data_IF_775705850117
#
_entry.id   IF_775705850117
#
_cell.length_a   1.000
_cell.length_b   1.000
_cell.length_c   1.000
_cell.angle_alpha   90.00
_cell.angle_beta   90.00
_cell.angle_gamma   90.00
#
_symmetry.space_group_name_H-M   'P 1'
#
loop_
_entity.id
_entity.type
_entity.pdbx_description
1 polymer ?
#
# COMPACT_ATOMS: atom_id res chain seq x y z
N UNK A 1 36.14 40.21 28.53
CA UNK A 1 36.28 41.71 27.93
C UNK A 1 34.92 41.78 27.27
N UNK A 2 33.65 42.10 27.68
CA UNK A 2 32.19 41.87 27.29
C UNK A 2 32.71 43.32 26.23
N UNK A 3 32.07 43.38 24.62
CA UNK A 3 31.88 44.26 24.00
C UNK A 3 30.30 44.43 24.41
N UNK A 4 30.54 45.70 24.85
CA UNK A 4 28.74 46.67 24.45
C UNK A 4 28.37 46.86 23.68
N UNK A 5 27.79 46.19 22.75
CA UNK A 5 26.93 46.38 21.47
C UNK A 5 25.68 47.80 21.46
N UNK A 6 26.58 48.62 21.03
CA UNK A 6 25.55 49.46 21.11
C UNK A 6 24.20 49.45 20.04
N UNK A 7 23.19 49.50 20.85
CA UNK A 7 21.73 49.22 19.88
C UNK A 7 21.55 50.30 18.91
N UNK A 8 22.10 49.49 17.72
CA UNK A 8 21.76 50.91 16.48
C UNK A 8 20.07 50.66 16.31
N UNK A 9 19.47 52.36 16.45
CA UNK A 9 18.39 52.32 16.41
C UNK A 9 17.92 51.99 14.88
N UNK A 10 16.91 51.20 14.94
CA UNK A 10 16.52 50.57 13.27
C UNK A 10 15.30 51.36 12.28
N UNK A 11 14.99 52.47 13.00
CA UNK A 11 13.96 53.78 12.40
C UNK A 11 14.97 54.55 11.56
N UNK A 12 16.70 54.50 11.78
CA UNK A 12 17.24 55.57 11.08
C UNK A 12 18.02 54.93 9.94
N UNK A 13 17.25 53.69 9.16
CA UNK A 13 17.57 52.87 7.86
C UNK A 13 16.52 52.89 7.37
N UNK A 14 15.18 53.00 7.62
CA UNK A 14 14.14 52.74 6.76
C UNK A 14 14.03 54.00 6.05
N UNK A 15 13.43 53.62 4.48
CA UNK A 15 13.04 54.41 3.29
C UNK A 15 11.88 55.35 3.76
N UNK A 16 11.82 56.62 4.14
CA UNK A 16 10.39 57.14 4.17
C UNK A 16 9.67 57.63 2.99
N UNK A 17 9.91 56.83 1.96
CA UNK A 17 8.42 56.08 0.70
C UNK A 17 7.61 55.21 1.10
N UNK A 18 8.51 54.28 1.16
CA UNK A 18 8.16 52.62 1.33
C UNK A 18 7.92 52.13 3.09
N UNK A 19 8.49 52.88 3.78
CA UNK A 19 8.48 52.87 5.23
C UNK A 19 9.54 51.47 5.65
N UNK A 20 10.38 50.31 4.92
CA UNK A 20 10.85 49.48 5.07
C UNK A 20 11.84 49.91 5.17
N UNK A 21 13.05 48.94 5.57
CA UNK A 21 14.41 48.79 5.65
C UNK A 21 15.11 49.71 4.62
N UNK A 22 16.14 50.06 4.03
CA UNK A 22 16.41 50.76 2.57
C UNK A 22 17.25 49.37 2.01
N UNK A 23 16.21 49.26 0.56
CA UNK A 23 16.46 48.43 -0.49
C UNK A 23 17.41 48.85 -1.30
N UNK A 24 18.67 48.36 -1.61
CA UNK A 24 19.49 49.23 -2.69
C UNK A 24 19.60 50.72 -2.02
N UNK A 25 20.14 51.27 -0.90
CA UNK A 25 20.14 52.61 -0.48
C UNK A 25 20.88 53.72 -1.39
N UNK A 26 20.54 54.49 -1.86
CA UNK A 26 20.75 55.57 -2.82
C UNK A 26 20.50 57.09 -2.14
N UNK A 27 21.31 57.57 -2.04
CA UNK A 27 21.67 58.97 -1.03
C UNK A 27 21.79 60.12 -2.12
N UNK A 28 20.75 60.85 -2.08
CA UNK A 28 20.82 62.38 -2.87
C UNK A 28 21.42 63.25 -2.31
N UNK A 29 21.61 64.37 -3.36
CA UNK A 29 22.82 65.75 -2.50
C UNK A 29 22.13 66.24 -1.62
N UNK A 30 21.12 66.30 -1.27
CA UNK A 30 20.75 67.13 0.37
C UNK A 30 20.73 65.89 1.60
N UNK A 31 21.46 65.20 1.22
CA UNK A 31 21.86 63.75 2.46
C UNK A 31 20.99 62.85 2.54
N UNK A 32 19.73 62.90 2.27
CA UNK A 32 18.78 61.84 1.83
C UNK A 32 18.50 60.44 1.77
N UNK A 33 18.27 59.69 2.27
CA UNK A 33 18.63 58.28 1.52
C UNK A 33 17.31 57.57 1.36
N UNK A 34 17.10 56.80 0.41
CA UNK A 34 16.07 56.16 -0.15
C UNK A 34 16.16 54.77 -0.98
N UNK A 35 15.05 53.73 -0.96
CA UNK A 35 15.79 52.67 -1.85
C UNK A 35 15.32 53.21 -3.28
N UNK A 36 16.55 52.77 -4.05
CA UNK A 36 16.76 53.01 -5.61
C UNK A 36 15.60 53.36 -6.33
N UNK A 37 14.38 51.69 -6.13
CA UNK A 37 13.14 52.27 -6.95
C UNK A 37 12.33 52.57 -6.23
N UNK A 38 12.28 53.05 -5.33
CA UNK A 38 11.17 54.20 -4.75
C UNK A 38 11.74 55.84 -5.19
N UNK A 39 12.68 56.43 -4.95
CA UNK A 39 13.34 57.49 -5.43
C UNK A 39 13.15 57.29 -6.89
N UNK A 40 13.08 56.99 -7.82
CA UNK A 40 13.53 56.51 -9.05
C UNK A 40 11.59 56.92 -9.75
N UNK A 41 10.81 56.02 -8.42
CA UNK A 41 9.83 55.95 -8.76
C UNK A 41 8.58 57.25 -8.55
N UNK A 42 9.03 57.68 -7.46
CA UNK A 42 8.93 59.22 -7.13
C UNK A 42 9.07 60.71 -8.60
N UNK A 43 10.66 60.41 -8.88
CA UNK A 43 10.89 60.94 -9.99
C UNK A 43 9.96 60.80 -11.31
N UNK A 44 10.26 59.16 -11.54
CA UNK A 44 9.34 59.30 -12.78
C UNK A 44 8.01 59.62 -13.40
N UNK A 45 7.24 59.75 -11.84
CA UNK A 45 5.59 60.47 -12.00
C UNK A 45 5.16 61.71 -12.61
N UNK A 46 6.39 62.38 -12.60
CA UNK A 46 6.41 64.20 -12.96
C UNK A 46 7.42 64.35 -13.83
N UNK A 47 7.51 63.64 -14.78
CA UNK A 47 8.91 63.80 -16.28
C UNK A 47 8.57 65.12 -16.91
N UNK A 48 7.50 65.84 -16.47
CA UNK A 48 7.25 66.88 -17.55
C UNK A 48 6.95 68.65 -16.87
N UNK A 49 7.45 68.17 -15.52
CA UNK A 49 8.22 69.52 -15.15
C UNK A 49 9.83 69.75 -14.98
N UNK A 50 10.66 68.64 -15.34
CA UNK A 50 11.79 68.94 -15.68
C UNK A 50 12.75 68.90 -14.17
N UNK A 51 12.22 69.23 -12.90
CA UNK A 51 12.47 69.40 -11.69
C UNK A 51 12.12 68.37 -10.69
N UNK A 52 13.40 67.97 -10.16
CA UNK A 52 13.45 66.64 -9.39
C UNK A 52 13.30 67.36 -7.78
N UNK A 53 12.71 66.71 -7.26
CA UNK A 53 12.28 66.86 -5.40
C UNK A 53 12.79 65.63 -4.72
N UNK A 54 13.26 66.26 -3.56
CA UNK A 54 13.55 65.50 -2.44
C UNK A 54 12.13 64.94 -1.59
N UNK A 55 11.98 64.13 -1.04
CA UNK A 55 10.45 63.65 -0.73
C UNK A 55 10.31 63.97 0.77
N UNK A 56 11.27 64.13 1.56
CA UNK A 56 11.45 64.59 2.72
C UNK A 56 11.71 66.24 2.92
N UNK A 57 12.73 66.86 2.30
CA UNK A 57 13.11 67.82 2.49
C UNK A 57 12.69 68.95 1.01
N UNK A 58 11.96 68.43 0.36
CA UNK A 58 11.16 69.47 -0.95
C UNK A 58 12.35 70.20 -1.43
N UNK A 59 13.55 69.59 -1.17
CA UNK A 59 14.86 70.53 -1.89
C UNK A 59 14.49 70.18 -3.69
N UNK A 60 14.91 71.15 -4.50
CA UNK A 60 14.89 70.76 -5.66
C UNK A 60 16.50 70.78 -6.80
N UNK A 61 16.34 69.72 -7.65
CA UNK A 61 17.56 69.39 -8.11
C UNK A 61 17.51 69.40 -10.16
N UNK A 62 18.03 70.37 -10.70
CA UNK A 62 18.28 70.38 -12.20
C UNK A 62 19.60 70.15 -12.29
N UNK A 63 20.14 69.32 -13.51
CA UNK A 63 19.72 68.35 -13.71
C UNK A 63 19.63 67.10 -12.77
N UNK A 64 18.80 66.13 -13.52
CA UNK A 64 18.62 64.99 -12.59
C UNK A 64 19.31 64.09 -11.74
N UNK A 65 19.50 64.07 -10.40
CA UNK A 65 21.04 63.21 -9.77
C UNK A 65 20.69 62.35 -10.37
N UNK A 66 22.45 61.90 -10.54
CA UNK A 66 22.43 60.47 -11.22
C UNK A 66 22.77 59.55 -9.54
N UNK A 67 22.18 58.18 -9.47
CA UNK A 67 21.79 57.74 -8.61
C UNK A 67 22.70 56.13 -8.08
N UNK A 68 24.07 56.33 -7.24
CA UNK A 68 24.75 55.60 -7.04
C UNK A 68 24.73 54.77 -5.78
N UNK A 69 24.43 53.31 -5.62
CA UNK A 69 24.13 52.82 -4.85
C UNK A 69 25.47 53.17 -3.42
N UNK A 70 24.62 53.57 -2.34
CA UNK A 70 25.46 53.73 -1.23
C UNK A 70 26.13 52.36 -0.45
N UNK A 71 27.17 52.04 -0.62
CA UNK A 71 27.73 50.65 0.04
C UNK A 71 27.72 50.41 1.65
N UNK A 72 27.82 51.53 2.00
CA UNK A 72 28.26 51.67 3.69
C UNK A 72 26.99 51.67 4.50
N UNK A 73 25.65 52.06 3.39
CA UNK A 73 23.98 52.50 4.18
C UNK A 73 24.10 50.60 4.04
N UNK A 74 24.25 49.99 2.39
CA UNK A 74 23.74 48.85 2.06
C UNK A 74 24.49 47.53 2.98
N UNK A 75 25.88 47.79 3.34
CA UNK A 75 26.20 46.95 4.03
C UNK A 75 25.98 47.51 6.09
N UNK A 76 25.78 48.33 6.01
CA UNK A 76 24.91 48.73 7.52
C UNK A 76 23.44 47.49 7.69
N UNK A 77 22.22 47.76 6.75
CA UNK A 77 21.52 47.55 6.42
C UNK A 77 21.29 45.96 6.21
N UNK A 78 22.51 45.26 5.54
CA UNK A 78 22.77 44.37 5.68
C UNK A 78 23.06 43.43 7.17
N UNK A 79 24.14 44.15 7.87
CA UNK A 79 24.71 43.22 8.87
C UNK A 79 23.13 43.62 9.70
N UNK A 80 22.02 44.23 10.14
CA UNK A 80 21.41 44.53 10.49
C UNK A 80 19.90 44.06 10.49
N UNK A 81 19.72 43.49 9.21
CA UNK A 81 19.24 42.19 8.72
C UNK A 81 19.97 41.07 9.53
N UNK A 82 21.07 40.80 9.16
CA UNK A 82 21.09 39.42 10.21
C UNK A 82 21.29 39.44 11.64
N UNK A 83 21.89 40.69 12.24
CA UNK A 83 21.29 40.68 13.63
C UNK A 83 20.40 40.84 14.08
N UNK A 84 18.96 40.71 13.16
CA UNK A 84 17.30 41.22 13.64
C UNK A 84 16.87 39.88 13.24
N UNK A 85 17.23 38.64 12.63
CA UNK A 85 16.82 37.47 13.08
C UNK A 85 16.82 36.82 14.55
N UNK A 86 16.93 37.22 15.56
CA UNK A 86 16.66 36.94 16.54
C UNK A 86 15.80 37.81 17.54
N UNK A 87 14.70 39.33 17.30
CA UNK A 87 13.65 39.74 17.88
C UNK A 87 12.58 40.23 17.10
N UNK A 88 11.92 39.77 17.69
CA UNK A 88 10.51 40.14 16.90
C UNK A 88 10.23 41.47 16.55
N UNK A 89 9.69 41.88 15.44
CA UNK A 89 8.88 43.08 14.61
C UNK A 89 8.90 44.12 15.54
N UNK A 90 8.94 45.36 16.06
CA UNK A 90 7.68 46.12 16.66
C UNK A 90 6.67 46.45 15.99
N UNK A 91 5.29 46.68 16.52
CA UNK A 91 4.57 46.89 16.48
C UNK A 91 3.42 47.67 15.04
N UNK A 92 3.74 46.96 14.36
CA UNK A 92 2.49 47.43 12.95
C UNK A 92 0.96 47.61 13.63
N UNK A 93 0.48 48.26 13.78
CA UNK A 93 -0.97 48.42 14.27
C UNK A 93 -1.60 47.75 13.28
N UNK A 94 -1.81 46.42 14.64
CA UNK A 94 -2.45 44.46 13.83
C UNK A 94 -3.90 45.43 13.68
N UNK A 95 -4.75 45.41 12.61
CA UNK A 95 -6.04 46.01 12.41
C UNK A 95 -6.85 44.16 12.42
N UNK A 96 -7.32 43.62 13.19
CA UNK A 96 -7.92 42.92 13.24
C UNK A 96 -8.83 42.26 11.66
N UNK A 97 -8.09 41.04 11.86
CA UNK A 97 -8.64 40.62 10.17
C UNK A 97 -10.05 39.75 10.36
N UNK A 98 -10.86 38.93 9.16
CA UNK A 98 -11.73 37.77 9.20
C UNK A 98 -12.05 36.94 10.48
N UNK A 99 -11.07 36.80 11.11
CA UNK A 99 -10.57 35.89 12.05
C UNK A 99 -10.55 36.34 13.40
N UNK A 100 -10.28 37.14 13.80
CA UNK A 100 -9.43 38.06 14.43
C UNK A 100 -10.52 38.67 15.69
N UNK A 101 -10.65 38.75 17.05
CA UNK A 101 -11.76 39.58 17.50
C UNK A 101 -11.21 40.94 17.67
N UNK A 102 -12.69 41.67 17.23
CA UNK A 102 -12.08 43.52 17.15
C UNK A 102 -11.78 43.90 18.30
N UNK A 103 -11.40 44.86 18.85
CA UNK A 103 -10.98 45.76 20.13
C UNK A 103 -12.84 46.50 20.50
N UNK A 104 -13.26 46.49 21.18
CA UNK A 104 -14.46 47.06 21.47
C UNK A 104 -14.40 48.45 21.42
N UNK A 105 -13.20 49.07 22.15
CA UNK A 105 -13.06 50.62 22.42
C UNK A 105 -12.70 51.44 21.30
N UNK A 106 -12.19 50.68 20.23
CA UNK A 106 -11.68 51.30 18.41
C UNK A 106 -12.73 52.30 18.02
N UNK A 107 -12.57 53.18 18.40
CA UNK A 107 -13.42 54.26 17.66
C UNK A 107 -13.01 54.45 15.95
N UNK A 108 -13.98 53.96 15.07
CA UNK A 108 -13.86 54.41 14.20
C UNK A 108 -13.88 52.75 12.80
N UNK A 109 -14.00 52.69 11.48
CA UNK A 109 -14.33 51.66 10.54
C UNK A 109 -13.29 50.98 10.86
N UNK A 110 -11.64 50.84 11.08
CA UNK A 110 -10.63 50.10 11.45
C UNK A 110 -10.66 50.02 12.66
N UNK A 111 -11.07 48.87 13.72
CA UNK A 111 -10.13 48.49 15.07
C UNK A 111 -9.50 47.48 14.77
N UNK A 112 -8.63 47.74 15.49
CA UNK A 112 -7.59 47.28 15.93
C UNK A 112 -8.14 45.49 16.58
N UNK A 113 -7.00 45.04 16.55
CA UNK A 113 -7.15 43.09 16.99
C UNK A 113 -6.97 43.03 18.32
N UNK A 114 -7.70 42.72 19.55
CA UNK A 114 -7.81 42.38 20.90
C UNK A 114 -6.64 41.30 20.82
N UNK A 115 -5.74 42.17 21.94
CA UNK A 115 -4.83 40.79 22.95
C UNK A 115 -5.82 40.15 23.68
N UNK A 116 -6.56 41.03 24.69
CA UNK A 116 -6.55 40.67 25.75
C UNK A 116 -8.43 40.40 25.94
N UNK A 117 -8.68 39.67 26.50
CA UNK A 117 -10.46 40.42 27.05
C UNK A 117 -9.97 40.47 28.76
N UNK A 118 -11.28 41.16 28.79
CA UNK A 118 -11.40 41.47 30.46
C UNK A 118 -13.03 40.55 30.87
N UNK A 119 -13.17 39.51 31.36
CA UNK A 119 -14.18 38.74 32.36
C UNK A 119 -15.01 39.68 33.45
N UNK A 120 -14.28 40.64 33.44
CA UNK A 120 -15.47 41.85 34.25
C UNK A 120 -15.90 43.09 33.57
N UNK A 121 -15.52 43.32 32.55
CA UNK A 121 -15.66 44.41 31.47
C UNK A 121 -16.49 43.40 30.61
N UNK A 122 -16.51 42.49 30.31
CA UNK A 122 -17.51 41.62 29.06
C UNK A 122 -16.82 42.02 28.27
N UNK A 123 -15.64 42.55 27.76
CA UNK A 123 -15.10 43.11 26.42
C UNK A 123 -13.78 42.93 26.29
N UNK A 124 -13.37 42.86 24.96
CA UNK A 124 -12.10 42.91 23.99
C UNK A 124 -11.04 44.16 24.00
N UNK A 125 -9.71 44.45 24.15
CA UNK A 125 -9.24 45.27 24.18
C UNK A 125 -7.71 44.98 23.31
N UNK A 126 -7.77 45.55 22.39
CA UNK A 126 -6.03 46.10 21.51
C UNK A 126 -5.15 46.47 22.68
N UNK A 127 -3.78 46.59 22.61
CA UNK A 127 -2.95 46.88 23.14
C UNK A 127 -3.41 48.05 23.83
N UNK A 128 -3.30 48.88 22.72
CA UNK A 128 -3.67 50.90 23.87
C UNK A 128 -4.52 50.92 24.79
N UNK A 129 -6.11 49.91 24.46
CA UNK A 129 -6.87 50.60 25.30
C UNK A 129 -6.94 49.33 26.55
N UNK A 130 -5.77 48.45 26.60
CA UNK A 130 -5.79 47.47 27.37
C UNK A 130 -4.91 48.43 28.77
N UNK A 131 -4.04 48.95 28.17
CA UNK A 131 -3.30 50.05 28.84
C UNK A 131 -4.04 50.69 30.55
N UNK A 132 -4.94 50.54 30.45
CA UNK A 132 -6.00 51.35 31.20
C UNK A 132 -6.51 50.41 32.36
N UNK A 133 -6.38 49.00 31.76
CA UNK A 133 -6.23 48.06 33.28
C UNK A 133 -5.44 48.05 34.12
N UNK A 134 -4.06 48.44 33.27
CA UNK A 134 -2.43 48.44 33.97
C UNK A 134 -2.45 49.50 34.77
N UNK A 135 -3.17 50.83 34.45
CA UNK A 135 -2.46 51.61 35.30
C UNK A 135 -3.63 52.49 36.88
N UNK A 136 -4.87 52.31 35.71
CA UNK A 136 -6.36 52.52 36.93
C UNK A 136 -6.19 51.80 38.01
N UNK A 137 -5.42 52.29 39.63
CA UNK A 137 -5.72 51.09 40.34
C UNK A 137 -7.40 50.23 40.30
N UNK A 138 -8.64 51.08 39.78
CA UNK A 138 -9.48 50.55 40.02
C UNK A 138 -9.75 48.89 39.26
N UNK A 139 -9.12 48.85 38.11
CA UNK A 139 -9.22 48.44 37.26
C UNK A 139 -8.00 47.00 36.91
N UNK A 140 -6.89 47.13 37.84
CA UNK A 140 -6.11 46.38 38.25
C UNK A 140 -6.23 44.91 38.41
N UNK A 141 -7.52 44.97 39.24
CA UNK A 141 -7.96 43.94 40.49
C UNK A 141 -8.98 42.68 38.95
N UNK A 142 -9.41 43.47 37.69
CA UNK A 142 -9.68 42.99 36.62
C UNK A 142 -8.98 41.63 36.38
N UNK A 143 -9.88 40.54 36.56
CA UNK A 143 -9.52 39.05 35.53
C UNK A 143 -9.14 39.71 33.81
N UNK A 144 -7.68 39.64 33.22
CA UNK A 144 -7.58 39.52 31.96
C UNK A 144 -7.04 38.56 31.30
N UNK A 145 -8.08 37.77 30.12
CA UNK A 145 -7.67 36.30 29.78
C UNK A 145 -7.38 36.47 28.25
N UNK A 146 -6.48 35.60 27.37
CA UNK A 146 -6.12 35.89 25.98
C UNK A 146 -7.19 35.46 25.65
N UNK A 147 -7.46 36.82 24.09
CA UNK A 147 -8.61 36.90 23.64
C UNK A 147 -8.56 35.46 22.95
N UNK A 148 -9.95 34.60 22.71
CA UNK A 148 -10.46 33.84 22.30
C UNK A 148 -11.39 33.93 21.43
N UNK A 149 -11.73 33.52 20.00
CA UNK A 149 -12.70 34.02 19.48
C UNK A 149 -14.13 33.74 19.77
N UNK A 150 -14.75 33.39 21.12
CA UNK A 150 -15.85 33.05 21.31
C UNK A 150 -15.73 33.53 23.49
N UNK A 151 -15.68 34.76 23.02
CA UNK A 151 -16.16 35.61 24.35
C UNK A 151 -17.53 35.68 24.75
N UNK A 152 -18.25 36.03 23.59
CA UNK A 152 -19.77 36.24 23.55
C UNK A 152 -20.67 35.42 23.89
N UNK A 153 -20.21 33.96 23.58
CA UNK A 153 -20.22 32.23 24.07
C UNK A 153 -20.31 32.08 25.13
N UNK A 154 -19.38 32.71 25.68
CA UNK A 154 -19.26 32.80 26.88
C UNK A 154 -20.43 33.57 28.41
N UNK A 155 -20.98 34.42 27.51
CA UNK A 155 -21.95 34.90 28.18
C UNK A 155 -23.19 34.44 28.18
N UNK A 156 -24.36 34.60 29.39
CA UNK A 156 -25.44 34.29 29.38
C UNK A 156 -26.37 35.28 28.92
N UNK A 157 -26.52 35.14 27.62
CA UNK A 157 -27.94 36.05 26.76
C UNK A 157 -28.95 36.43 27.30
N UNK A 158 -29.47 36.34 28.74
CA UNK A 158 -30.21 36.40 29.25
C UNK A 158 -30.07 37.22 30.51
N UNK A 159 -29.10 36.83 31.13
CA UNK A 159 -28.53 37.97 32.52
C UNK A 159 -27.21 38.65 31.91
N UNK A 160 -26.31 38.73 31.04
CA UNK A 160 -25.44 39.80 30.76
C UNK A 160 -24.61 38.94 31.87
N UNK A 161 -23.91 37.99 32.20
CA UNK A 161 -23.21 37.41 33.02
C UNK A 161 -22.60 36.40 32.62
N UNK A 162 -21.48 36.14 32.93
CA UNK A 162 -20.40 34.83 32.57
C UNK A 162 -21.17 33.42 32.79
N UNK A 163 -20.94 32.59 32.36
CA UNK A 163 -21.00 31.24 32.20
C UNK A 163 -20.25 30.37 33.12
N UNK A 164 -20.54 30.86 34.25
CA UNK A 164 -19.14 30.00 35.30
C UNK A 164 -19.70 28.59 36.06
N UNK A 165 -21.33 28.48 36.28
CA UNK A 165 -22.05 27.53 36.57
C UNK A 165 -21.84 26.47 35.40
N UNK A 166 -21.94 25.14 35.82
CA UNK A 166 -22.44 24.02 35.00
C UNK A 166 -23.39 23.27 36.07
N UNK A 167 -24.88 23.19 35.16
CA UNK A 167 -26.14 22.41 35.71
C UNK A 167 -25.81 20.78 35.26
N UNK A 168 -25.35 20.01 35.95
CA UNK A 168 -25.81 18.58 35.67
C UNK A 168 -27.11 18.39 35.14
N UNK A 169 -27.86 18.33 35.55
CA UNK A 169 -29.59 18.09 35.28
C UNK A 169 -29.39 18.34 33.67
N UNK A 170 -29.13 19.50 33.34
CA UNK A 170 -29.37 20.20 31.95
C UNK A 170 -27.96 19.86 30.78
N UNK A 171 -27.05 19.47 31.35
CA UNK A 171 -26.05 19.37 31.06
C UNK A 171 -25.32 20.62 29.98
N UNK A 172 -25.42 21.90 30.65
CA UNK A 172 -24.82 23.11 30.12
C UNK A 172 -24.17 23.97 31.35
N UNK A 173 -23.57 24.75 30.48
CA UNK A 173 -23.23 26.24 31.33
C UNK A 173 -23.73 27.08 31.23
N UNK A 174 -24.28 27.84 32.83
CA UNK A 174 -25.16 28.96 33.25
C UNK A 174 -24.39 30.05 34.09
N UNK A 175 -25.24 30.49 33.82
CA UNK A 175 -24.87 32.29 34.88
C UNK A 175 -24.85 31.75 36.39
N UNK A 176 -24.71 32.72 37.25
CA UNK A 176 -25.08 32.69 38.88
C UNK A 176 -26.98 33.13 38.90
N UNK A 177 -26.95 34.34 37.91
CA UNK A 177 -28.52 34.13 38.08
C UNK A 177 -29.60 33.35 37.55
N UNK A 178 -29.28 32.29 36.54
CA UNK A 178 -29.75 31.23 36.28
C UNK A 178 -30.17 30.88 37.28
N UNK A 179 -29.27 30.25 38.18
CA UNK A 179 -29.14 28.95 39.38
C UNK A 179 -29.95 29.65 40.15
N UNK A 180 -30.91 31.16 40.27
CA UNK A 180 -32.08 31.48 41.07
C UNK A 180 -32.93 31.43 40.90
N UNK A 181 -33.28 31.30 38.85
CA UNK A 181 -34.44 31.52 37.93
C UNK A 181 -35.13 30.47 37.78
N UNK A 182 -34.05 29.75 36.35
CA UNK A 182 -34.78 28.71 35.18
C UNK A 182 -34.16 27.43 36.12
N UNK A 183 -32.78 27.42 36.73
CA UNK A 183 -32.42 26.52 37.24
C UNK A 183 -32.62 25.83 38.57
N UNK A 184 -33.29 26.80 39.24
CA UNK A 184 -33.73 26.48 40.73
C UNK A 184 -34.18 25.04 41.03
N UNK A 185 -32.97 24.74 41.67
CA UNK A 185 -33.41 23.44 42.43
C UNK A 185 -32.60 22.26 41.55
N UNK A 186 -31.76 22.60 40.53
CA UNK A 186 -31.26 21.49 39.99
C UNK A 186 -29.98 21.12 40.34
N UNK A 187 -29.08 20.11 39.48
CA UNK A 187 -28.10 19.74 40.73
C UNK A 187 -26.63 20.67 39.70
N UNK A 188 -26.13 21.57 40.27
CA UNK A 188 -25.29 22.89 40.03
C UNK A 188 -23.86 22.80 40.79
N UNK A 189 -22.77 22.95 39.67
CA UNK A 189 -21.59 22.84 39.90
C UNK A 189 -21.03 24.49 39.54
N UNK A 190 -19.84 24.47 40.12
CA UNK A 190 -18.76 25.19 39.12
C UNK A 190 -18.44 24.71 38.06
N UNK A 191 -18.15 25.18 37.04
CA UNK A 191 -17.70 24.88 35.41
C UNK A 191 -16.45 24.49 36.08
N UNK A 192 -15.40 24.76 36.20
CA UNK A 192 -14.00 24.70 36.47
C UNK A 192 -14.23 23.31 37.59
N UNK A 193 -15.07 23.19 38.62
CA UNK A 193 -14.92 21.57 39.08
C UNK A 193 -15.82 20.25 38.26
N UNK A 194 -16.40 20.95 37.50
CA UNK A 194 -17.19 19.72 36.32
C UNK A 194 -16.31 19.61 34.91
N UNK A 195 -15.16 20.67 35.26
CA UNK A 195 -14.00 20.63 34.01
C UNK A 195 -12.99 19.25 34.58
N UNK A 196 -13.49 19.66 36.06
CA UNK A 196 -12.17 18.71 36.38
C UNK A 196 -11.94 16.86 36.09
N UNK A 197 -13.74 16.93 36.84
CA UNK A 197 -13.91 15.32 36.68
C UNK A 197 -14.14 15.06 35.39
N UNK A 198 -14.34 16.12 34.45
CA UNK A 198 -14.80 15.63 32.94
C UNK A 198 -13.52 15.30 32.61
N UNK A 199 -12.83 16.16 32.85
CA UNK A 199 -11.47 15.90 32.16
C UNK A 199 -10.56 14.22 32.62
N UNK A 200 -10.54 13.92 33.73
CA UNK A 200 -10.42 12.98 34.49
C UNK A 200 -11.64 11.85 34.00
N UNK A 201 -12.76 11.78 33.59
CA UNK A 201 -13.31 10.98 32.83
C UNK A 201 -12.72 10.67 31.33
N UNK A 202 -12.52 11.56 30.89
CA UNK A 202 -11.95 11.72 29.62
C UNK A 202 -10.58 10.70 29.30
N UNK A 203 -9.53 10.98 30.28
CA UNK A 203 -8.67 10.28 30.21
C UNK A 203 -8.68 9.07 30.63
N UNK A 204 -9.67 8.48 31.65
CA UNK A 204 -10.00 6.77 31.24
C UNK A 204 -10.71 6.74 30.51
N UNK A 205 -11.59 7.19 29.25
CA UNK A 205 -12.26 6.90 28.06
C UNK A 205 -11.01 6.78 27.07
N UNK A 206 -9.76 7.54 26.95
CA UNK A 206 -8.95 7.67 26.06
C UNK A 206 -8.16 6.42 26.62
N UNK A 207 -7.84 5.98 27.68
CA UNK A 207 -6.90 4.83 28.09
C UNK A 207 -7.95 3.24 27.62
N UNK A 208 -8.74 3.57 27.72
CA UNK A 208 -9.59 2.08 27.59
C UNK A 208 -10.09 1.98 26.25
N UNK A 209 -10.24 2.83 25.31
CA UNK A 209 -9.65 3.39 23.54
C UNK A 209 -8.69 2.59 23.31
N UNK A 210 -7.71 3.21 23.64
CA UNK A 210 -6.39 2.80 23.14
C UNK A 210 -5.90 1.20 24.07
N UNK A 211 -6.35 0.70 25.16
CA UNK A 211 -6.18 -0.62 25.06
C UNK A 211 -7.06 -1.46 24.55
N UNK A 212 -8.23 -1.04 24.19
CA UNK A 212 -8.69 -1.68 23.09
C UNK A 212 -8.47 -1.71 21.70
N UNK A 213 -8.22 -1.10 21.67
CA UNK A 213 -7.24 -1.12 20.07
C UNK A 213 -6.12 -1.91 20.02
N UNK A 214 -5.02 -1.44 20.97
CA UNK A 214 -4.41 -2.94 20.93
C UNK A 214 -4.39 -4.08 21.28
N UNK A 215 -5.59 -4.27 21.89
CA UNK A 215 -6.38 -5.87 21.89
C UNK A 215 -6.13 -6.42 20.73
N UNK A 216 -7.29 -5.33 19.44
CA UNK A 216 -7.82 -5.65 18.60
C UNK A 216 -6.59 -5.75 17.24
N UNK A 217 -5.40 -5.10 17.82
CA UNK A 217 -4.62 -5.06 16.28
C UNK A 217 -3.84 -6.46 16.65
N UNK A 218 -3.74 -6.80 18.26
CA UNK A 218 -2.96 -8.18 18.57
C UNK A 218 -3.90 -9.52 17.98
N UNK A 219 -5.00 -9.32 18.31
CA UNK A 219 -6.21 -10.06 17.41
C UNK A 219 -6.63 -10.33 15.88
N UNK A 220 -6.09 -8.98 14.99
CA UNK A 220 -6.10 -8.99 13.92
C UNK A 220 -4.29 -9.58 13.41
N UNK A 221 -3.41 -9.42 14.04
CA UNK A 221 -1.85 -10.65 13.52
C UNK A 221 -2.42 -11.77 13.99
N UNK A 222 -2.78 -12.43 15.15
CA UNK A 222 -3.05 -13.73 15.23
C UNK A 222 -4.08 -14.08 14.39
N UNK A 223 -5.16 -13.69 13.60
CA UNK A 223 -6.22 -14.14 12.49
C UNK A 223 -5.28 -13.70 11.39
N UNK A 224 -4.11 -12.78 10.94
CA UNK A 224 -3.88 -12.98 9.59
C UNK A 224 -2.35 -13.90 9.67
N UNK A 225 -2.00 -14.64 10.77
CA UNK A 225 -0.90 -15.46 11.03
C UNK A 225 -1.72 -17.23 10.75
N UNK A 226 -3.28 -16.96 11.54
CA UNK A 226 -3.47 -18.12 11.29
C UNK A 226 -4.34 -18.43 10.09
N UNK A 227 -4.80 -17.31 8.68
CA UNK A 227 -4.97 -17.87 7.50
C UNK A 227 -4.06 -17.68 6.63
N UNK A 228 -2.83 -16.93 6.70
CA UNK A 228 -1.79 -17.43 6.33
C UNK A 228 -1.26 -19.31 6.14
N UNK A 229 -1.07 -19.42 7.80
CA UNK A 229 -1.05 -20.66 7.78
C UNK A 229 -2.19 -22.08 7.56
N UNK A 230 -2.96 -21.63 7.44
CA UNK A 230 -4.05 -22.33 6.79
C UNK A 230 -3.96 -22.52 5.35
N UNK A 231 -3.52 -21.11 4.18
CA UNK A 231 -3.16 -20.92 3.00
C UNK A 231 -2.11 -21.96 2.91
N UNK A 232 -1.10 -22.20 3.91
CA UNK A 232 -0.12 -22.97 3.24
C UNK A 232 -0.07 -24.61 3.99
N UNK A 233 -0.87 -24.74 4.51
CA UNK A 233 -1.72 -26.30 4.79
C UNK A 233 -2.85 -26.71 3.79
N UNK A 234 -3.55 -25.54 3.30
CA UNK A 234 -4.08 -26.28 2.19
C UNK A 234 -3.24 -26.71 0.73
N UNK A 235 -2.40 -26.15 0.21
CA UNK A 235 -1.34 -25.90 -0.34
C UNK A 235 -0.23 -26.90 -0.40
N UNK A 236 0.19 -27.29 0.76
CA UNK A 236 0.86 -28.30 1.34
C UNK A 236 -0.40 -29.83 0.77
N UNK A 237 -1.55 -30.01 0.73
CA UNK A 237 -2.42 -31.10 1.06
C UNK A 237 -2.22 -30.82 -0.50
N UNK A 238 -2.42 -29.83 -1.68
CA UNK A 238 -2.75 -29.89 -2.84
C UNK A 238 -1.29 -31.03 -3.42
N UNK A 239 -0.35 -29.81 -3.39
CA UNK A 239 1.18 -30.55 -3.07
C UNK A 239 1.60 -32.25 -2.94
N UNK A 240 0.73 -32.44 -2.07
CA UNK A 240 1.03 -33.93 -1.56
C UNK A 240 -0.09 -34.86 -2.48
N UNK A 241 -1.14 -34.27 -2.49
CA UNK A 241 -1.97 -35.21 -3.36
C UNK A 241 -1.62 -35.14 -4.59
N UNK A 242 -0.93 -34.27 -5.40
CA UNK A 242 -0.52 -34.05 -6.67
C UNK A 242 0.66 -35.44 -6.76
N UNK A 243 1.46 -35.12 -6.00
CA UNK A 243 2.39 -36.28 -5.87
C UNK A 243 2.43 -37.49 -5.98
N UNK A 244 1.35 -37.84 -4.93
CA UNK A 244 0.46 -39.49 -4.96
C UNK A 244 0.20 -39.56 -5.91
N UNK A 245 -0.94 -38.63 -6.66
CA UNK A 245 -1.33 -38.68 -8.11
C UNK A 245 -0.93 -39.14 -9.29
N UNK A 246 0.69 -38.40 -9.09
CA UNK A 246 2.07 -38.88 -9.98
C UNK A 246 2.32 -40.19 -9.90
N UNK A 247 2.41 -40.58 -8.78
CA UNK A 247 3.04 -41.88 -8.22
C UNK A 247 1.92 -42.94 -8.83
N UNK A 248 1.15 -42.98 -8.53
CA UNK A 248 -0.15 -43.53 -9.33
C UNK A 248 -0.42 -43.92 -10.84
N UNK A 249 0.27 -42.91 -11.58
CA UNK A 249 0.14 -43.02 -12.82
C UNK A 249 1.63 -43.18 -13.21
N UNK A 250 2.50 -43.29 -12.77
CA UNK A 250 3.99 -44.17 -13.22
C UNK A 250 3.91 -45.26 -12.66
N UNK A 251 2.64 -45.67 -11.70
CA UNK A 251 2.64 -47.24 -11.50
C UNK A 251 1.61 -47.68 -12.64
N UNK A 252 0.72 -47.03 -12.89
CA UNK A 252 -0.14 -47.83 -14.28
C UNK A 252 0.50 -47.63 -15.29
N UNK A 253 1.59 -46.84 -16.12
CA UNK A 253 2.11 -46.97 -16.91
C UNK A 253 3.40 -47.60 -17.34
N UNK A 254 3.90 -48.06 -16.04
CA UNK A 254 4.90 -49.26 -15.56
C UNK A 254 4.19 -50.53 -15.80
N UNK A 255 3.12 -50.73 -15.34
CA UNK A 255 2.24 -51.88 -15.80
C UNK A 255 1.61 -51.91 -17.39
N UNK A 256 1.61 -50.95 -18.10
CA UNK A 256 1.49 -51.05 -19.61
C UNK A 256 2.37 -51.61 -20.39
N UNK A 257 3.41 -51.22 -19.83
CA UNK A 257 4.62 -51.50 -20.14
C UNK A 257 5.16 -52.62 -19.70
N UNK A 258 4.94 -53.11 -19.22
CA UNK A 258 5.10 -54.81 -18.56
C UNK A 258 4.09 -55.23 -19.59
N UNK A 259 2.36 -55.20 -19.87
CA UNK A 259 1.92 -56.16 -19.91
C UNK A 259 2.00 -55.92 -21.79
N UNK A 260 2.80 -54.72 -22.44
CA UNK A 260 3.49 -54.41 -23.83
C UNK A 260 4.50 -55.40 -23.99
N UNK A 261 5.42 -55.25 -23.02
CA UNK A 261 6.83 -56.77 -23.01
C UNK A 261 6.32 -57.79 -23.20
N UNK A 262 5.19 -58.14 -22.26
CA UNK A 262 4.92 -59.83 -22.68
C UNK A 262 4.71 -60.21 -23.71
N UNK A 263 3.64 -59.13 -24.25
CA UNK A 263 2.86 -59.40 -26.19
C UNK A 263 3.75 -59.90 -26.68
N UNK A 264 4.98 -58.57 -26.85
CA UNK A 264 6.10 -58.77 -27.96
C UNK A 264 6.81 -59.94 -27.52
N UNK A 265 7.16 -60.18 -26.61
CA UNK A 265 8.07 -61.57 -25.72
C UNK A 265 7.41 -62.72 -26.75
N UNK A 266 5.82 -62.75 -26.17
CA UNK A 266 5.45 -64.07 -26.63
C UNK A 266 5.26 -64.18 -28.32
N UNK A 267 4.86 -63.14 -29.22
CA UNK A 267 4.68 -62.28 -30.37
C UNK A 267 6.19 -62.89 -31.25
N UNK A 268 7.87 -62.55 -30.56
CA UNK A 268 8.62 -62.93 -31.14
C UNK A 268 8.95 -63.91 -31.01
N UNK A 269 8.82 -64.98 -29.75
CA UNK A 269 9.10 -66.44 -29.67
C UNK A 269 8.06 -67.64 -30.88
N UNK A 270 6.83 -66.98 -30.46
CA UNK A 270 5.89 -67.73 -31.99
C UNK A 270 6.17 -67.51 -33.21
N UNK A 271 6.67 -66.28 -33.21
CA UNK A 271 6.96 -66.06 -35.29
C UNK A 271 8.40 -66.74 -34.94
N UNK A 272 9.30 -66.39 -34.06
CA UNK A 272 11.09 -67.36 -34.37
C UNK A 272 10.38 -69.05 -34.27
N UNK A 273 9.51 -69.46 -33.73
CA UNK A 273 8.93 -71.14 -33.99
C UNK A 273 8.37 -71.24 -35.41
N UNK A 274 7.82 -69.88 -35.79
CA UNK A 274 6.85 -70.65 -37.19
C UNK A 274 7.76 -70.24 -38.57
N UNK A 275 8.49 -69.24 -37.93
CA UNK A 275 9.75 -69.18 -39.44
C UNK A 275 11.04 -70.43 -39.13
N UNK A 276 11.27 -71.37 -38.01
CA UNK A 276 12.06 -72.25 -38.01
C UNK A 276 11.23 -73.40 -39.00
N UNK A 277 10.09 -73.37 -38.70
CA UNK A 277 8.72 -74.66 -39.39
C UNK A 277 9.14 -74.31 -40.46
N UNK A 278 8.51 -72.92 -41.07
CA UNK A 278 8.54 -72.51 -42.86
C UNK A 278 9.97 -72.89 -43.06
N UNK A 279 11.26 -72.72 -43.06
CA UNK A 279 12.65 -72.36 -43.57
C UNK A 279 12.90 -74.60 -43.85
N UNK A 280 12.79 -75.05 -42.80
CA UNK A 280 12.41 -76.89 -42.45
C UNK A 280 11.62 -77.25 -43.89
N UNK A 281 10.26 -76.32 -44.01
CA UNK A 281 9.28 -77.12 -44.81
C UNK A 281 10.12 -76.57 -46.62
N UNK A 282 10.69 -75.34 -46.56
CA UNK A 282 11.23 -75.32 -48.01
C UNK A 282 12.15 -75.68 -48.24
N UNK A 283 13.31 -75.95 -47.28
CA UNK A 283 14.21 -77.08 -47.66
C UNK A 283 13.90 -78.50 -48.40
N UNK A 284 12.79 -79.17 -47.16
CA UNK A 284 12.38 -79.90 -47.83
C UNK A 284 11.69 -80.03 -49.16
N UNK A 285 11.09 -79.05 -49.87
CA UNK A 285 10.37 -78.94 -50.72
C UNK A 285 11.51 -79.24 -51.63
N UNK A 286 12.65 -77.98 -51.51
CA UNK A 286 13.87 -78.26 -52.43
C UNK A 286 14.64 -79.38 -52.76
N UNK A 287 14.68 -80.30 -51.89
CA UNK A 287 15.26 -81.78 -51.43
C UNK A 287 14.02 -82.45 -52.49
N UNK A 288 12.85 -82.32 -52.24
CA UNK A 288 12.09 -82.99 -53.30
C UNK A 288 11.85 -82.60 -54.54
N UNK A 289 12.12 -81.38 -54.84
CA UNK A 289 11.78 -81.10 -56.46
C UNK A 289 13.01 -81.48 -56.72
N UNK A 290 15.00 -81.40 -56.52
CA UNK A 290 15.71 -81.54 -56.92
C UNK A 290 15.82 -83.18 -57.45
N UNK A 291 15.06 -84.05 -56.23
CA UNK A 291 14.77 -85.48 -56.51
C UNK A 291 14.06 -85.89 -57.42
N UNK A 292 12.76 -85.03 -57.50
CA UNK A 292 11.91 -85.12 -58.58
C UNK A 292 12.85 -85.05 -60.38
N UNK A 293 13.46 -84.19 -60.45
CA UNK A 293 14.34 -83.73 -61.52
C UNK A 293 15.24 -84.66 -61.87
N UNK A 294 16.28 -85.76 -60.94
CA UNK A 294 17.22 -86.27 -60.73
C UNK A 294 16.26 -87.67 -61.66
N UNK A 295 15.15 -88.13 -61.18
CA UNK A 295 14.58 -88.85 -61.38
C UNK A 295 13.78 -88.83 -62.82
N UNK A 296 13.20 -87.73 -63.07
CA UNK A 296 12.64 -87.21 -64.22
C UNK A 296 14.10 -87.62 -65.39
N UNK A 297 15.14 -86.93 -65.27
CA UNK A 297 16.69 -87.36 -66.06
C UNK A 297 17.18 -89.04 -66.01
N UNK A 298 16.62 -89.71 -65.10
CA UNK A 298 17.15 -90.89 -65.26
C UNK A 298 15.99 -91.80 -66.02
N UNK A 299 14.57 -91.39 -66.12
CA UNK A 299 13.81 -91.78 -66.84
C UNK A 299 14.00 -91.70 -68.18
N UNK A 300 14.55 -90.92 -68.99
CA UNK A 300 14.98 -90.49 -69.76
C UNK A 300 16.22 -91.36 -70.47
N UNK A 301 17.50 -91.80 -69.59
CA UNK A 301 18.48 -92.65 -70.09
C UNK A 301 18.27 -93.96 -70.91
N UNK A 302 18.96 -93.89 -71.75
CA UNK A 302 18.89 -95.14 -72.81
C UNK A 302 20.01 -96.53 -72.20
N UNK A 303 20.75 -95.95 -71.65
CA UNK A 303 21.80 -97.04 -70.96
C UNK A 303 21.09 -97.51 -70.07
N UNK A 304 21.13 -98.91 -70.16
CA UNK A 304 20.25 -100.31 -69.03
C UNK A 304 21.37 -100.40 -67.71
N UNK A 305 22.52 -100.09 -67.79
CA UNK A 305 23.49 -100.33 -66.61
C UNK A 305 23.24 -99.19 -65.92
N UNK A 306 23.32 -98.25 -66.20
CA UNK A 306 22.89 -96.50 -65.38
C UNK A 306 22.31 -96.41 -65.37
N UNK A 307 20.63 -97.05 -65.42
CA UNK A 307 19.65 -97.20 -65.37
C UNK A 307 19.40 -97.67 -63.81
N UNK A 308 20.17 -98.85 -63.72
CA UNK A 308 19.78 -100.33 -62.79
C UNK A 308 20.33 -99.73 -61.67
N UNK A 309 21.93 -99.05 -62.28
CA UNK A 309 22.81 -98.63 -61.03
C UNK A 309 22.06 -97.21 -59.99
N UNK A 310 21.75 -96.35 -60.97
CA UNK A 310 21.59 -95.13 -60.29
C UNK A 310 20.15 -94.80 -59.78
N UNK A 311 19.10 -95.52 -60.49
CA UNK A 311 18.11 -96.19 -59.82
C UNK A 311 17.70 -96.55 -58.73
N UNK A 312 18.70 -98.05 -58.03
CA UNK A 312 19.25 -98.10 -56.63
C UNK A 312 19.83 -97.48 -55.69
N UNK A 313 20.82 -96.16 -55.87
CA UNK A 313 21.19 -95.03 -55.44
C UNK A 313 20.07 -94.47 -55.12
N UNK A 314 19.02 -94.38 -56.20
CA UNK A 314 18.28 -93.06 -56.05
C UNK A 314 17.13 -94.03 -55.06
N UNK A 315 17.03 -94.90 -55.24
CA UNK A 315 15.52 -95.80 -54.38
C UNK A 315 16.22 -95.91 -52.82
N UNK A 316 17.73 -96.64 -52.31
CA UNK A 316 18.00 -96.42 -51.14
C UNK A 316 17.81 -95.47 -49.90
N UNK A 317 18.05 -94.08 -50.66
CA UNK A 317 17.78 -93.19 -49.63
C UNK A 317 16.05 -93.49 -49.14
N UNK A 318 15.47 -93.80 -48.56
CA UNK A 318 14.03 -93.80 -48.28
C UNK A 318 13.25 -92.37 -48.58
N UNK A 319 12.62 -92.47 -49.75
CA UNK A 319 11.80 -91.22 -49.71
C UNK A 319 10.88 -91.12 -47.95
N UNK A 320 11.08 -90.62 -47.14
CA UNK A 320 10.61 -90.54 -46.01
C UNK A 320 9.49 -90.24 -45.95
N UNK A 321 8.98 -91.72 -45.99
CA UNK A 321 7.28 -91.79 -45.82
C UNK A 321 7.11 -91.70 -44.08
N UNK A 322 6.66 -90.64 -43.82
CA UNK A 322 6.34 -90.74 -42.55
C UNK A 322 6.88 -89.60 -41.52
N UNK A 323 7.48 -88.65 -42.37
CA UNK A 323 7.93 -87.37 -41.28
C UNK A 323 6.34 -86.86 -41.19
N UNK A 324 5.55 -86.37 -39.86
CA UNK A 324 4.49 -86.13 -39.08
C UNK A 324 4.15 -85.00 -40.38
N UNK A 325 3.03 -84.68 -40.75
CA UNK A 325 2.22 -83.89 -41.20
C UNK A 325 2.43 -82.75 -40.11
N UNK A 326 2.91 -81.69 -40.40
CA UNK A 326 2.66 -80.27 -39.74
C UNK A 326 1.38 -79.96 -39.75
N UNK A 327 1.01 -79.67 -38.61
CA UNK A 327 -0.45 -79.85 -38.00
C UNK A 327 -0.20 -78.00 -37.39
N UNK A 328 -0.75 -77.49 -38.90
CA UNK A 328 -0.85 -75.88 -38.39
C UNK A 328 -1.71 -75.65 -37.38
N UNK A 329 -1.64 -74.86 -36.53
CA UNK A 329 -2.15 -74.86 -35.05
C UNK A 329 -2.02 -73.01 -35.76
N UNK A 330 -3.64 -72.45 -35.45
CA UNK A 330 -3.90 -70.80 -35.93
C UNK A 330 -3.08 -70.45 -34.63
N UNK A 331 -1.98 -69.48 -34.64
CA UNK A 331 -1.41 -68.97 -33.50
C UNK A 331 -2.44 -68.35 -32.68
N UNK A 332 -2.62 -68.62 -31.97
CA UNK A 332 -3.61 -68.34 -30.41
C UNK A 332 -3.50 -66.42 -30.38
N UNK A 333 -4.71 -66.00 -30.40
CA UNK A 333 -5.17 -64.66 -30.58
C UNK A 333 -4.65 -63.84 -29.10
N UNK A 334 -4.57 -62.65 -29.11
CA UNK A 334 -4.21 -62.03 -27.62
C UNK A 334 -5.56 -61.37 -27.46
N UNK A 335 -6.64 -61.74 -27.66
CA UNK A 335 -7.92 -61.41 -27.60
C UNK A 335 -8.17 -61.42 -25.66
N UNK A 336 -7.85 -62.47 -25.33
CA UNK A 336 -7.80 -62.88 -23.92
C UNK A 336 -7.02 -62.18 -22.88
N UNK A 337 -5.54 -61.14 -23.23
CA UNK A 337 -5.03 -60.18 -22.50
C UNK A 337 -5.72 -58.66 -22.86
N UNK A 338 -6.25 -58.61 -24.06
CA UNK A 338 -7.07 -57.61 -23.29
C UNK A 338 -8.55 -57.43 -23.42
N UNK A 339 -8.94 -58.69 -23.05
CA UNK A 339 -10.43 -58.98 -22.30
C UNK A 339 -9.53 -58.56 -20.83
N UNK A 340 -9.08 -59.28 -20.09
CA UNK A 340 -7.90 -59.59 -19.00
C UNK A 340 -7.75 -57.87 -18.61
N UNK A 341 -7.36 -56.98 -19.32
CA UNK A 341 -6.80 -55.30 -19.16
C UNK A 341 -8.01 -54.93 -19.02
N UNK A 342 -9.18 -55.04 -19.60
CA UNK A 342 -10.55 -54.30 -19.62
C UNK A 342 -10.96 -54.56 -18.45
N UNK A 343 -10.93 -56.07 -17.65
CA UNK A 343 -11.58 -55.90 -17.13
C UNK A 343 -11.14 -55.26 -15.46
N UNK A 344 -9.61 -55.24 -15.48
CA UNK A 344 -8.64 -54.62 -14.66
C UNK A 344 -9.03 -53.07 -14.20
N UNK A 345 -9.63 -52.44 -15.95
CA UNK A 345 -9.99 -51.06 -15.97
C UNK A 345 -11.06 -50.93 -15.08
N UNK A 346 -12.54 -51.91 -15.22
CA UNK A 346 -13.25 -51.39 -15.15
C UNK A 346 -13.13 -51.96 -13.15
N UNK A 347 -12.67 -52.63 -12.29
CA UNK A 347 -12.06 -52.90 -11.52
C UNK A 347 -11.51 -51.79 -11.02
N UNK A 348 -10.77 -51.00 -11.51
CA UNK A 348 -10.08 -49.77 -10.69
C UNK A 348 -10.98 -48.30 -11.29
N UNK A 349 -11.79 -48.21 -12.19
CA UNK A 349 -12.62 -47.49 -12.14
C UNK A 349 -13.99 -47.39 -10.86
N UNK A 350 -14.09 -48.39 -10.55
CA UNK A 350 -15.45 -48.70 -9.28
C UNK A 350 -14.81 -48.70 -8.43
N UNK A 351 -13.19 -49.12 -7.94
CA UNK A 351 -12.80 -48.88 -6.99
C UNK A 351 -12.46 -46.50 -6.31
N UNK A 352 -11.93 -46.24 -7.52
CA UNK A 352 -11.76 -44.80 -7.64
C UNK A 352 -13.23 -43.86 -7.37
N UNK A 353 -14.21 -44.44 -8.08
CA UNK A 353 -15.34 -43.92 -7.91
C UNK A 353 -15.61 -43.72 -5.95
N UNK A 354 -15.77 -45.00 -5.24
CA UNK A 354 -16.13 -45.46 -4.36
C UNK A 354 -14.97 -44.40 -3.04
N UNK A 355 -13.62 -44.05 -3.39
CA UNK A 355 -12.73 -43.69 -2.75
C UNK A 355 -12.85 -42.03 -2.87
N UNK A 356 -13.30 -41.39 -3.88
CA UNK A 356 -13.51 -40.01 -4.70
C UNK A 356 -14.90 -39.42 -3.57
N UNK A 357 -15.77 -40.31 -3.29
CA UNK A 357 -16.57 -39.86 -2.51
C UNK A 357 -16.07 -39.57 -0.99
N UNK A 358 -15.11 -40.07 -0.30
CA UNK A 358 -14.98 -40.20 1.05
C UNK A 358 -14.06 -38.95 0.88
N UNK A 359 -13.17 -39.12 0.34
CA UNK A 359 -12.49 -37.31 -0.03
C UNK A 359 -12.98 -36.43 -0.38
N UNK A 360 -13.96 -36.23 -1.33
CA UNK A 360 -14.76 -35.03 -1.37
C UNK A 360 -15.60 -34.90 0.14
N UNK A 361 -15.85 -35.91 0.94
CA UNK A 361 -16.83 -35.63 2.76
C UNK A 361 -15.47 -34.98 3.62
N UNK A 362 -14.10 -35.37 3.20
CA UNK A 362 -13.14 -34.45 4.19
C UNK A 362 -12.80 -33.05 4.08
N UNK A 363 -12.69 -32.98 2.49
CA UNK A 363 -12.48 -31.11 2.30
C UNK A 363 -13.68 -30.37 2.80
N UNK A 364 -14.86 -30.68 3.09
CA UNK A 364 -16.06 -29.42 3.16
C UNK A 364 -16.27 -29.52 4.80
N UNK A 365 -15.24 -30.30 5.24
CA UNK A 365 -15.07 -30.09 7.41
C UNK A 365 -14.62 -28.75 7.82
N UNK A 366 -13.95 -27.96 6.85
CA UNK A 366 -12.94 -26.81 7.34
C UNK A 366 -13.65 -26.15 8.11
N UNK A 367 -14.03 -25.51 9.06
CA UNK A 367 -14.94 -24.78 10.00
C UNK A 367 -14.94 -23.32 9.88
N UNK A 368 -16.11 -22.89 9.57
CA UNK A 368 -15.55 -21.22 9.62
C UNK A 368 -15.13 -20.45 11.08
N UNK A 369 -14.49 -19.07 11.12
CA UNK A 369 -13.97 -18.95 12.17
C UNK A 369 -15.14 -18.48 12.34
N UNK A 370 -15.53 -19.14 13.67
CA UNK A 370 -16.49 -17.96 15.14
C UNK A 370 -16.12 -17.23 15.43
N UNK A 371 -16.64 -15.90 15.74
CA UNK A 371 -16.55 -14.78 16.62
C UNK A 371 -16.41 -15.53 18.02
N UNK A 372 -15.54 -15.33 18.52
CA UNK A 372 -15.48 -15.76 20.10
C UNK A 372 -16.83 -15.45 20.75
N UNK A 373 -17.83 -15.76 21.42
CA UNK A 373 -18.38 -15.40 22.40
C UNK A 373 -17.41 -14.76 23.61
N UNK A 374 -17.90 -13.25 23.52
CA UNK A 374 -17.62 -12.79 24.89
C UNK A 374 -18.04 -13.28 26.19
#
# INVERSE_FOLDING_TARGET
MAQQGVLLDQDQFCCSVCLDLLKEPVTIPCGHSYCRSCIEGCWDQDVLKGVYSCPQCRETFTPRPNLSKNNMLAELVEKLRKTGLQAAPPPALCYAGPRDVACDFCTGTRKQKSLMSCLVCLASYCETHLQSHYESPALKKHKLVKTTAQLQEKICSHHDKLLEVYCRTDQQCICYLCTMDEHKGHDTVSAAAERTEKQRQLGMSQQKVQQRSQEREKELKELQQAVESFKRSAQAAVEDSDQIFTELIRSIERRSSEVKELIRAQEKDQVSEAEGVLEQLKQEIAELRKRSTELEQLSHTEDHIHFLQSYQSLSSISVSSDLPSIVVRPLQYFGDVSKTVSELREKLEDFLKGEWTKISTTGVQIHQPVPGSV
#
